data_IF_882155028748
#
_entry.id   IF_882155028748
#
_cell.length_a   1.000
_cell.length_b   1.000
_cell.length_c   1.000
_cell.angle_alpha   90.00
_cell.angle_beta   90.00
_cell.angle_gamma   90.00
#
_symmetry.space_group_name_H-M   'P 1'
#
loop_
_entity.id
_entity.type
_entity.pdbx_description
1 polymer ?
#
# COMPACT_ATOMS: atom_id res chain seq x y z
N UNK A 1 41.82 -19.29 17.73
CA UNK A 1 40.85 -19.33 19.05
C UNK A 1 40.46 -18.82 19.75
N UNK A 2 39.29 -18.11 19.82
CA UNK A 2 38.95 -17.87 21.19
C UNK A 2 37.45 -18.07 21.14
N UNK A 3 36.74 -18.23 22.65
CA UNK A 3 35.60 -19.26 22.36
C UNK A 3 34.14 -18.94 22.64
N UNK A 4 33.41 -20.08 21.85
CA UNK A 4 31.89 -20.02 22.40
C UNK A 4 31.48 -19.82 23.89
N UNK A 5 30.56 -19.28 23.67
CA UNK A 5 29.72 -18.76 25.23
C UNK A 5 28.80 -17.90 25.12
N UNK A 6 27.68 -17.67 24.94
CA UNK A 6 26.39 -18.68 25.86
C UNK A 6 25.25 -18.50 25.61
N UNK A 7 24.18 -19.30 25.34
CA UNK A 7 23.26 -19.71 24.87
C UNK A 7 22.06 -18.73 26.21
N UNK A 8 21.14 -17.89 26.03
CA UNK A 8 20.00 -17.64 26.87
C UNK A 8 18.91 -17.67 25.99
N UNK A 9 17.62 -18.69 26.24
CA UNK A 9 16.54 -18.91 25.83
C UNK A 9 15.84 -18.53 26.91
N UNK A 10 14.40 -18.19 27.15
CA UNK A 10 13.55 -18.12 28.58
C UNK A 10 12.15 -16.93 27.50
N UNK A 11 11.06 -17.41 28.07
CA UNK A 11 9.96 -18.01 27.30
C UNK A 11 8.66 -17.21 27.18
N UNK A 12 7.83 -17.83 26.76
CA UNK A 12 6.52 -17.64 26.30
C UNK A 12 5.61 -16.90 27.60
N UNK A 13 4.44 -16.05 27.22
CA UNK A 13 3.25 -15.67 28.03
C UNK A 13 2.16 -15.76 27.17
N UNK A 14 1.76 -16.85 27.89
CA UNK A 14 0.06 -17.66 27.58
C UNK A 14 -0.72 -16.14 27.85
N UNK A 15 -1.84 -16.15 26.88
CA UNK A 15 -3.02 -15.51 26.94
C UNK A 15 -3.76 -16.72 26.93
N UNK A 16 -4.53 -17.08 28.43
CA UNK A 16 -5.75 -18.24 28.73
C UNK A 16 -6.86 -17.03 29.20
N UNK A 17 -8.10 -17.46 28.38
CA UNK A 17 -9.44 -17.12 29.28
C UNK A 17 -9.93 -15.83 28.14
N UNK A 18 -11.16 -16.49 27.71
CA UNK A 18 -12.50 -16.24 27.74
C UNK A 18 -13.47 -16.76 26.99
N UNK A 19 -13.88 -18.27 27.91
CA UNK A 19 -15.07 -18.83 27.83
C UNK A 19 -16.72 -17.88 27.25
N UNK A 20 -16.88 -18.03 26.65
CA UNK A 20 -18.13 -16.78 26.54
C UNK A 20 -19.70 -18.07 25.89
N UNK A 21 -19.76 -18.95 27.05
CA UNK A 21 -20.67 -19.23 26.97
C UNK A 21 -22.22 -18.68 26.94
N UNK A 22 -23.02 -18.80 25.93
CA UNK A 22 -24.32 -18.58 26.87
C UNK A 22 -25.18 -19.30 25.96
N UNK A 23 -26.48 -20.04 26.57
CA UNK A 23 -27.14 -20.98 26.76
C UNK A 23 -28.02 -21.13 25.32
N UNK A 24 -27.66 -22.41 25.31
CA UNK A 24 -29.73 -23.03 24.31
C UNK A 24 -29.22 -23.90 24.96
N UNK A 25 -30.62 -24.76 25.81
CA UNK A 25 -31.45 -25.90 26.41
C UNK A 25 -31.45 -26.51 24.85
N UNK A 26 -31.58 -28.50 25.17
CA UNK A 26 -31.90 -29.16 25.04
C UNK A 26 -31.79 -29.82 23.90
N UNK A 27 -32.49 -31.30 24.01
CA UNK A 27 -31.95 -32.84 23.40
C UNK A 27 -30.25 -33.53 22.73
N UNK A 28 -29.99 -34.46 23.53
CA UNK A 28 -29.16 -35.68 23.01
C UNK A 28 -30.28 -36.61 22.92
N UNK A 29 -29.24 -37.60 22.10
CA UNK A 29 -28.25 -37.85 20.81
C UNK A 29 -29.04 -38.96 19.76
N UNK A 30 -28.26 -38.00 18.14
CA UNK A 30 -27.95 -39.01 17.46
C UNK A 30 -26.80 -39.14 16.77
N UNK A 31 -26.14 -39.69 16.39
CA UNK A 31 -24.61 -40.06 16.42
C UNK A 31 -24.24 -40.27 14.21
N UNK A 32 -24.67 -39.18 14.18
CA UNK A 32 -23.31 -39.30 12.38
C UNK A 32 -22.53 -38.26 12.36
N UNK A 33 -21.77 -38.34 12.23
CA UNK A 33 -20.59 -37.18 12.04
C UNK A 33 -20.91 -36.27 10.82
N UNK A 34 -20.63 -35.38 11.08
CA UNK A 34 -20.09 -34.24 10.17
C UNK A 34 -18.87 -34.20 9.90
N UNK A 35 -18.36 -34.68 8.85
CA UNK A 35 -16.88 -34.73 8.29
C UNK A 35 -16.11 -33.23 8.66
N UNK A 36 -15.02 -33.14 9.05
CA UNK A 36 -14.28 -32.16 9.15
C UNK A 36 -13.99 -31.57 7.65
N UNK A 37 -14.54 -30.81 7.39
CA UNK A 37 -14.03 -30.20 6.15
C UNK A 37 -13.41 -28.78 6.73
N UNK A 38 -12.29 -29.43 7.38
CA UNK A 38 -11.21 -28.17 7.75
C UNK A 38 -10.32 -28.41 5.75
N UNK A 39 -11.20 -27.54 4.93
CA UNK A 39 -10.68 -27.12 3.98
C UNK A 39 -9.98 -25.32 4.63
N UNK A 40 -8.69 -26.13 5.17
CA UNK A 40 -7.46 -25.31 5.05
C UNK A 40 -7.32 -24.88 3.64
N UNK A 41 -8.16 -23.75 3.17
CA UNK A 41 -7.60 -22.65 1.94
C UNK A 41 -6.77 -22.57 2.33
N UNK A 42 -5.59 -23.18 1.91
CA UNK A 42 -4.45 -22.03 2.11
C UNK A 42 -4.59 -20.94 1.09
N UNK A 43 -4.52 -19.72 1.72
CA UNK A 43 -5.08 -17.88 0.91
C UNK A 43 -3.77 -18.56 0.08
N UNK A 44 -3.73 -18.84 -1.31
CA UNK A 44 -3.22 -18.78 -2.24
C UNK A 44 -2.91 -16.91 -2.69
N UNK A 45 -2.59 -15.92 -1.62
CA UNK A 45 -1.82 -15.52 -1.65
C UNK A 45 -1.53 -14.17 -3.05
N UNK A 46 -1.31 -14.76 -3.95
CA UNK A 46 -0.81 -15.08 -5.53
C UNK A 46 -2.09 -14.33 -6.15
N UNK A 47 -3.45 -15.39 -5.92
CA UNK A 47 -4.33 -14.42 -6.86
C UNK A 47 -5.51 -13.20 -6.36
N UNK A 48 -5.14 -12.88 -5.00
CA UNK A 48 -5.46 -11.94 -3.66
C UNK A 48 -4.99 -10.75 -4.22
N UNK A 49 -3.33 -10.74 -4.12
CA UNK A 49 -2.57 -9.36 -5.18
C UNK A 49 -2.58 -9.37 -6.84
N UNK A 50 -2.81 -9.78 -7.50
CA UNK A 50 -3.34 -10.08 -8.81
C UNK A 50 -4.30 -8.70 -8.72
N UNK A 51 -5.30 -9.10 -8.10
CA UNK A 51 -7.02 -8.80 -7.98
C UNK A 51 -6.74 -7.37 -7.53
N UNK A 52 -6.52 -7.29 -6.51
CA UNK A 52 -6.03 -5.45 -5.82
C UNK A 52 -5.20 -4.63 -6.73
N UNK A 53 -4.13 -4.99 -7.62
CA UNK A 53 -3.34 -4.47 -8.48
C UNK A 53 -4.36 -4.01 -9.71
N UNK A 54 -4.72 -5.24 -10.80
CA UNK A 54 -5.94 -4.88 -11.74
C UNK A 54 -6.67 -3.38 -11.31
N UNK A 55 -7.62 -3.90 -10.15
CA UNK A 55 -8.78 -2.88 -9.34
C UNK A 55 -7.95 -1.13 -8.90
N UNK A 56 -6.76 -1.79 -9.03
CA UNK A 56 -5.63 0.18 -8.89
C UNK A 56 -5.25 0.61 -10.49
N UNK A 57 -5.35 0.02 -11.40
CA UNK A 57 -4.98 0.09 -12.64
C UNK A 57 -6.36 0.37 -13.45
N UNK A 58 -7.23 -0.16 -13.31
CA UNK A 58 -8.62 -0.09 -13.79
C UNK A 58 -9.16 1.77 -13.12
N UNK A 59 -9.30 1.92 -11.63
CA UNK A 59 -9.30 2.86 -11.32
C UNK A 59 -8.62 4.13 -11.53
N UNK A 60 -7.09 3.42 -12.11
CA UNK A 60 -6.38 4.62 -12.73
C UNK A 60 -7.00 5.35 -14.22
N UNK A 61 -7.30 4.43 -15.07
CA UNK A 61 -7.35 3.94 -16.41
C UNK A 61 -8.96 4.90 -16.49
N UNK A 62 -10.06 4.75 -15.57
CA UNK A 62 -11.06 5.59 -15.65
C UNK A 62 -11.20 6.94 -14.64
N UNK A 63 -10.07 7.32 -13.92
CA UNK A 63 -9.34 8.39 -13.91
C UNK A 63 -8.86 9.33 -15.43
N UNK A 64 -7.80 9.04 -15.80
CA UNK A 64 -7.57 9.03 -16.96
C UNK A 64 -8.32 9.69 -18.30
N UNK A 65 -9.32 8.70 -18.51
CA UNK A 65 -10.68 8.99 -19.36
C UNK A 65 -11.65 10.49 -19.02
N UNK A 66 -11.55 10.74 -17.85
CA UNK A 66 -12.32 12.18 -17.57
C UNK A 66 -11.71 12.91 -17.71
N UNK A 67 -10.06 12.84 -17.63
CA UNK A 67 -9.52 14.48 -17.52
C UNK A 67 -7.78 14.08 -18.69
N UNK A 68 -8.09 13.47 -19.80
CA UNK A 68 -6.86 12.62 -20.71
C UNK A 68 -6.00 13.68 -20.79
N UNK A 69 -6.01 15.05 -21.36
CA UNK A 69 -5.38 16.30 -21.60
C UNK A 69 -4.51 16.37 -20.22
N UNK A 70 -5.33 16.45 -19.27
CA UNK A 70 -4.95 16.89 -17.95
C UNK A 70 -3.65 15.66 -17.52
N UNK A 71 -4.13 14.68 -17.78
CA UNK A 71 -3.08 13.33 -17.22
C UNK A 71 -2.26 13.10 -18.31
N UNK A 72 -2.08 13.75 -19.74
CA UNK A 72 -0.72 13.50 -20.29
C UNK A 72 -0.29 14.46 -20.03
N UNK A 73 -0.57 15.99 -19.50
CA UNK A 73 0.77 16.80 -19.30
C UNK A 73 1.12 16.41 -18.10
N UNK A 74 0.21 15.65 -16.94
CA UNK A 74 0.73 14.80 -15.91
C UNK A 74 1.86 14.27 -15.77
N UNK A 75 1.72 13.25 -17.04
CA UNK A 75 2.52 12.27 -17.61
C UNK A 75 4.04 12.95 -17.64
N UNK A 76 3.86 13.60 -18.95
CA UNK A 76 4.82 14.43 -19.28
C UNK A 76 5.72 15.51 -18.57
N UNK A 77 5.08 16.05 -17.83
CA UNK A 77 5.92 16.94 -16.42
C UNK A 77 7.10 16.03 -15.69
N UNK A 78 6.38 14.96 -15.29
CA UNK A 78 6.93 13.94 -14.88
C UNK A 78 8.21 12.88 -15.46
N UNK A 79 7.78 13.04 -16.69
CA UNK A 79 9.18 12.51 -17.41
C UNK A 79 9.63 13.30 -17.01
N UNK A 80 9.95 14.78 -17.58
CA UNK A 80 10.60 15.66 -18.10
C UNK A 80 11.42 16.16 -16.33
N UNK A 81 11.01 16.16 -15.37
CA UNK A 81 11.25 16.19 -13.99
C UNK A 81 12.56 15.03 -13.92
N UNK A 82 12.13 13.50 -13.68
CA UNK A 82 12.79 12.79 -13.68
C UNK A 82 13.88 12.30 -14.61
N UNK A 83 14.20 13.39 -16.16
CA UNK A 83 15.25 12.91 -17.05
C UNK A 83 14.71 11.87 -17.91
N UNK A 84 13.33 11.19 -18.01
CA UNK A 84 13.36 10.34 -18.51
C UNK A 84 12.36 9.09 -18.06
N UNK A 85 12.64 7.88 -17.83
CA UNK A 85 11.73 6.89 -17.36
C UNK A 85 12.21 6.99 -15.82
N UNK A 86 11.22 6.55 -14.71
CA UNK A 86 11.35 6.26 -13.23
C UNK A 86 11.32 4.11 -13.12
N UNK A 87 12.26 4.05 -12.45
CA UNK A 87 12.62 2.67 -12.81
C UNK A 87 12.35 1.96 -13.41
N UNK A 88 12.54 2.54 -14.33
CA UNK A 88 12.94 1.65 -15.75
C UNK A 88 11.60 1.48 -16.54
N UNK A 89 10.43 2.07 -16.01
CA UNK A 89 9.41 2.50 -16.85
C UNK A 89 9.07 4.04 -17.18
N UNK A 90 8.40 3.80 -18.70
CA UNK A 90 8.04 5.58 -19.65
C UNK A 90 6.82 5.72 -18.33
N UNK A 91 6.74 6.98 -18.29
CA UNK A 91 6.10 8.08 -17.68
C UNK A 91 4.33 7.94 -18.37
N UNK A 92 3.55 6.87 -18.37
CA UNK A 92 2.34 6.47 -18.79
C UNK A 92 1.83 7.60 -18.23
N UNK A 93 0.09 8.35 -18.83
CA UNK A 93 -1.23 9.14 -17.92
C UNK A 93 -1.52 8.11 -16.91
N UNK A 94 -1.74 6.96 -17.40
CA UNK A 94 -1.84 5.85 -16.68
C UNK A 94 -0.88 5.85 -14.79
N UNK A 95 0.30 5.68 -15.14
CA UNK A 95 1.14 5.80 -14.41
C UNK A 95 1.20 7.11 -13.50
N UNK A 96 1.18 8.22 -13.89
CA UNK A 96 1.50 9.52 -13.23
C UNK A 96 0.06 9.75 -12.64
N UNK A 97 -1.39 9.03 -12.96
CA UNK A 97 -2.37 9.14 -12.10
C UNK A 97 -2.23 8.20 -11.08
N UNK A 98 -1.65 6.77 -10.93
CA UNK A 98 -1.27 6.62 -10.09
C UNK A 98 -0.52 6.81 -8.75
N UNK A 99 0.54 7.32 -9.43
CA UNK A 99 1.41 8.27 -8.67
C UNK A 99 0.65 9.43 -7.84
N UNK A 100 -0.15 10.16 -8.24
CA UNK A 100 -0.71 10.96 -7.90
C UNK A 100 -1.80 10.47 -6.99
N UNK A 101 -1.99 9.71 -7.08
CA UNK A 101 -3.06 8.71 -6.22
C UNK A 101 -2.44 8.49 -5.07
N UNK A 102 -1.62 7.91 -5.07
CA UNK A 102 -0.25 7.26 -4.02
C UNK A 102 -0.11 8.31 -2.94
N UNK A 103 0.57 9.30 -3.51
CA UNK A 103 1.16 10.57 -3.26
C UNK A 103 0.06 11.19 -2.73
N UNK A 104 -0.81 11.49 -2.72
CA UNK A 104 -2.26 12.24 -2.00
C UNK A 104 -2.53 11.19 -0.76
N UNK A 105 -2.84 9.95 -0.85
CA UNK A 105 -3.41 9.00 0.21
C UNK A 105 -2.08 9.03 0.94
N UNK A 106 -0.76 8.86 0.84
CA UNK A 106 0.78 8.56 1.35
C UNK A 106 0.65 10.43 2.55
N UNK A 107 0.17 11.46 2.02
CA UNK A 107 0.17 12.77 2.87
C UNK A 107 -1.00 12.79 3.61
N UNK A 108 -1.85 12.10 3.37
CA UNK A 108 -3.58 12.42 3.96
C UNK A 108 -3.72 11.32 4.98
N UNK A 109 -2.50 9.78 4.98
CA UNK A 109 -2.69 9.40 5.81
C UNK A 109 -1.43 9.36 7.06
N UNK A 110 -0.24 10.37 6.84
CA UNK A 110 0.74 10.18 7.69
C UNK A 110 0.21 11.60 8.77
N UNK A 111 0.70 11.79 9.97
CA UNK A 111 0.60 12.09 10.99
C UNK A 111 1.44 13.12 11.53
N UNK A 112 0.41 14.69 11.42
CA UNK A 112 1.13 16.09 12.32
C UNK A 112 1.63 16.99 10.78
N UNK A 113 2.10 17.59 11.25
CA UNK A 113 2.78 18.73 10.29
C UNK A 113 3.22 17.82 9.31
N UNK A 114 4.03 18.48 8.51
CA UNK A 114 4.96 17.74 7.23
C UNK A 114 4.98 16.74 6.81
N UNK A 115 3.50 16.29 6.60
CA UNK A 115 3.88 15.14 5.78
C UNK A 115 3.93 15.11 4.45
N UNK A 116 4.12 16.29 3.70
CA UNK A 116 4.62 16.52 2.50
C UNK A 116 5.75 16.47 2.04
N UNK A 117 6.46 16.67 3.47
CA UNK A 117 8.26 16.55 3.49
C UNK A 117 8.64 15.23 3.77
N UNK A 118 7.86 14.41 4.48
CA UNK A 118 8.25 13.41 4.68
C UNK A 118 7.87 12.59 3.42
N UNK A 119 6.71 12.58 2.87
CA UNK A 119 6.78 12.23 1.43
C UNK A 119 7.65 12.15 0.27
N UNK A 120 7.58 13.43 0.19
CA UNK A 120 9.10 13.66 -0.54
C UNK A 120 10.76 13.12 -0.09
N UNK A 121 10.85 13.29 1.20
CA UNK A 121 11.89 12.30 1.40
C UNK A 121 11.78 10.57 1.07
N UNK A 122 10.81 10.06 1.08
CA UNK A 122 10.44 8.91 1.30
C UNK A 122 10.46 8.28 -0.44
N UNK A 123 9.63 9.72 -1.07
CA UNK A 123 9.77 9.43 -2.56
C UNK A 123 11.48 9.34 -3.06
N UNK A 124 12.22 10.49 -2.59
CA UNK A 124 13.52 10.52 -2.92
C UNK A 124 14.38 9.09 -2.57
N UNK A 125 14.19 8.62 -1.38
CA UNK A 125 14.79 7.43 -1.31
C UNK A 125 14.24 5.84 -1.80
N UNK A 126 13.01 6.13 -2.56
CA UNK A 126 12.22 4.81 -2.89
C UNK A 126 12.45 4.56 -4.54
N UNK A 127 12.52 5.92 -5.06
CA UNK A 127 13.10 5.82 -6.70
C UNK A 127 14.74 6.02 -6.96
N UNK A 128 15.59 6.49 -5.87
CA UNK A 128 16.39 6.57 -5.67
C UNK A 128 17.08 8.02 -6.58
N UNK A 129 15.83 9.14 -6.49
CA UNK A 129 15.79 10.64 -6.99
C UNK A 129 16.79 11.23 -5.98
N UNK A 130 16.79 12.18 -6.97
CA UNK A 130 17.72 13.82 -5.97
C UNK A 130 16.60 14.21 -5.38
N UNK A 131 16.99 14.91 -4.25
CA UNK A 131 16.09 15.50 -3.50
C UNK A 131 15.20 16.90 -4.01
N UNK A 132 15.98 17.51 -5.20
CA UNK A 132 14.63 18.70 -5.68
C UNK A 132 13.90 17.43 -7.26
N UNK A 133 14.32 16.39 -7.11
CA UNK A 133 13.74 15.84 -8.28
C UNK A 133 12.31 14.97 -7.68
N UNK A 134 13.15 14.93 -7.05
CA UNK A 134 12.08 13.86 -6.06
C UNK A 134 10.77 15.40 -5.23
N UNK A 135 11.15 16.17 -4.73
CA UNK A 135 10.21 17.20 -4.40
C UNK A 135 9.42 17.82 -5.45
N UNK A 136 9.98 17.78 -6.89
CA UNK A 136 8.86 18.69 -7.53
C UNK A 136 8.23 17.47 -8.46
N UNK A 137 8.14 15.82 -8.29
CA UNK A 137 7.67 15.03 -8.55
C UNK A 137 6.11 14.85 -7.79
N UNK A 138 6.56 15.25 -6.46
CA UNK A 138 5.56 14.92 -5.37
C UNK A 138 4.75 16.22 -5.52
N UNK A 139 5.11 17.14 -5.80
CA UNK A 139 4.45 18.95 -6.01
C UNK A 139 3.06 18.68 -7.15
N UNK A 140 4.41 18.05 -8.00
CA UNK A 140 3.30 18.15 -9.37
C UNK A 140 2.11 17.34 -9.34
N UNK A 141 2.14 16.15 -8.40
CA UNK A 141 1.19 14.96 -7.85
C UNK A 141 0.01 15.65 -6.84
N UNK A 142 0.71 16.04 -6.00
CA UNK A 142 -0.39 16.85 -5.00
C UNK A 142 -1.16 18.51 -5.24
N UNK A 143 -0.61 19.00 -6.21
CA UNK A 143 -1.13 20.50 -7.45
C UNK A 143 -2.47 19.60 -8.21
N UNK A 144 -2.03 18.62 -9.04
CA UNK A 144 -2.86 17.91 -10.15
C UNK A 144 -3.99 17.27 -9.34
N UNK A 145 -4.05 16.58 -8.25
CA UNK A 145 -5.15 15.29 -7.43
C UNK A 145 -5.21 15.99 -5.85
N UNK A 146 -4.95 16.73 -5.46
CA UNK A 146 -5.12 17.10 -3.81
C UNK A 146 -4.31 18.00 -3.15
N UNK A 147 -5.42 19.62 -4.37
CA UNK A 147 -4.15 21.00 -3.70
C UNK A 147 -4.75 21.56 -2.57
N UNK A 148 -5.57 20.85 -1.62
CA UNK A 148 -5.87 21.20 -0.16
C UNK A 148 -4.89 20.41 0.70
N UNK A 149 -3.95 19.80 0.47
CA UNK A 149 -3.10 18.69 1.51
C UNK A 149 -1.45 19.31 1.06
N UNK A 150 -1.56 20.26 0.33
CA UNK A 150 0.22 20.85 -0.05
C UNK A 150 0.34 21.10 1.22
N UNK A 151 -0.43 22.21 1.97
CA UNK A 151 0.16 22.57 3.36
C UNK A 151 0.12 21.78 4.63
N UNK A 152 -0.37 20.47 4.67
CA UNK A 152 -0.20 19.33 5.71
C UNK A 152 1.31 19.34 5.76
#
# INVERSE_FOLDING_TARGET
MRMRSTLLVVPALLVLAACGTDSSEDTTPTTAAPADSAATTEADTGEAQDDFGEMMEEGARSQVQQRPDDAAQLASNMEDVVGGSLAGSEFTPELAQQFANVTCLSIDVEPGPGAVDSVKSTTASDFALDEDQASELVDLAVEYRCPELASK
#
